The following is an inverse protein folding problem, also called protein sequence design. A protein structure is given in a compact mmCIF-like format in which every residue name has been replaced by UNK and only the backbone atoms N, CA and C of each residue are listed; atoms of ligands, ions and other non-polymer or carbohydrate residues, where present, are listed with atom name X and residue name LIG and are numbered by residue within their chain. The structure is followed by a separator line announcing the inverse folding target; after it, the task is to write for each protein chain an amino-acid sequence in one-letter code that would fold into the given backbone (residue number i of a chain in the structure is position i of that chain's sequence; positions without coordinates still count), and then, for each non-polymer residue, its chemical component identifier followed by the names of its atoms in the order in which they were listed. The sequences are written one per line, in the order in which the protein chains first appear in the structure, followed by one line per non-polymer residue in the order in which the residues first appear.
data_IF_293105440331
#
_entry.id   IF_293105440331
#
_cell.length_a   1.000
_cell.length_b   1.000
_cell.length_c   1.000
_cell.angle_alpha   90.00
_cell.angle_beta   90.00
_cell.angle_gamma   90.00
#
_symmetry.space_group_name_H-M   'P 1'
#
loop_
_entity.id
_entity.type
_entity.pdbx_description
1 polymer ?
#
# COMPACT_ATOMS: atom_id res chain seq x y z
N UNK A 1 13.65 27.12 -9.50
CA UNK A 1 11.94 26.58 -9.30
C UNK A 1 12.72 25.12 -7.88
N UNK A 2 13.92 24.57 -8.27
CA UNK A 2 14.29 23.21 -7.38
C UNK A 2 14.33 23.56 -6.03
N UNK A 3 14.73 24.71 -5.96
CA UNK A 3 14.80 25.14 -4.70
C UNK A 3 13.43 24.82 -3.80
N UNK A 4 11.97 25.13 -4.28
CA UNK A 4 10.94 25.42 -3.84
C UNK A 4 10.13 23.65 -3.81
N UNK A 5 11.04 22.87 -5.26
CA UNK A 5 10.60 21.60 -5.24
C UNK A 5 11.17 20.97 -4.03
N UNK A 6 12.56 21.24 -3.86
CA UNK A 6 12.85 20.81 -2.26
C UNK A 6 12.19 20.80 -1.07
N UNK A 7 11.63 22.13 -0.87
CA UNK A 7 11.42 22.92 0.07
C UNK A 7 9.89 21.94 0.11
N UNK A 8 9.42 21.77 -0.80
CA UNK A 8 7.33 20.97 -1.40
C UNK A 8 7.87 19.26 -0.82
N UNK A 9 9.10 18.83 -1.67
CA UNK A 9 9.53 17.71 -1.11
C UNK A 9 9.80 17.24 0.31
N UNK A 10 10.52 18.24 1.26
CA UNK A 10 10.68 17.86 2.75
C UNK A 10 9.04 18.59 3.36
N UNK A 11 8.63 19.22 3.34
CA UNK A 11 7.28 19.01 3.83
C UNK A 11 6.22 18.24 3.58
N UNK A 12 6.23 17.38 2.06
CA UNK A 12 5.25 16.34 2.08
C UNK A 12 5.60 14.95 2.51
N UNK A 13 7.24 15.23 2.86
CA UNK A 13 7.33 14.01 3.33
C UNK A 13 7.72 13.87 4.79
N UNK A 14 7.54 15.46 5.59
CA UNK A 14 7.38 15.32 7.20
C UNK A 14 6.04 15.48 7.51
N UNK A 15 4.89 15.19 6.37
CA UNK A 15 3.44 15.26 6.47
C UNK A 15 3.30 13.37 6.66
N UNK A 16 4.15 12.70 5.69
CA UNK A 16 3.71 10.94 5.34
C UNK A 16 4.67 10.83 6.58
N UNK A 17 5.50 11.18 7.30
CA UNK A 17 6.00 10.63 8.78
C UNK A 17 5.53 10.79 9.60
N UNK A 18 4.19 11.98 9.77
CA UNK A 18 3.72 12.31 10.74
C UNK A 18 2.66 11.24 10.95
N UNK A 19 1.55 11.01 9.39
CA UNK A 19 0.87 10.44 9.17
C UNK A 19 1.11 8.90 9.33
N UNK A 20 2.50 8.47 9.59
CA UNK A 20 2.80 7.16 9.64
C UNK A 20 2.85 6.56 11.13
N UNK A 21 3.26 8.00 12.28
CA UNK A 21 3.35 7.72 13.49
C UNK A 21 2.50 7.89 13.69
N UNK A 22 0.85 8.35 13.61
CA UNK A 22 -0.30 8.69 13.65
C UNK A 22 -0.64 6.91 13.67
N UNK A 23 -0.44 6.63 12.50
CA UNK A 23 -0.87 5.02 12.10
C UNK A 23 -0.13 4.33 13.51
N UNK A 24 1.04 4.29 13.40
CA UNK A 24 1.15 3.36 14.82
C UNK A 24 1.00 3.84 16.21
N UNK A 25 0.42 4.58 16.29
CA UNK A 25 -0.10 5.21 17.54
C UNK A 25 -1.33 4.21 17.64
N UNK A 26 -2.14 4.85 17.14
CA UNK A 26 -3.42 4.40 16.97
C UNK A 26 -3.73 2.89 17.13
N UNK A 27 -2.63 2.06 17.11
CA UNK A 27 -2.05 0.86 17.61
C UNK A 27 -2.01 0.79 19.24
N UNK A 28 -1.08 1.57 19.47
CA UNK A 28 -0.41 0.96 20.85
C UNK A 28 -1.10 1.87 22.27
N UNK A 29 -2.37 2.39 21.71
CA UNK A 29 -3.49 3.20 22.60
C UNK A 29 -2.94 3.86 24.04
N UNK A 30 -1.99 4.99 23.23
CA UNK A 30 -0.88 5.67 24.11
C UNK A 30 -2.06 6.82 24.65
N UNK A 31 -1.13 6.76 26.46
CA UNK A 31 -2.39 7.85 27.34
C UNK A 31 -2.33 9.44 26.49
N UNK A 32 -3.53 10.07 26.89
CA UNK A 32 -3.62 11.34 26.51
C UNK A 32 -2.31 12.34 26.87
N UNK A 33 -1.31 13.11 25.69
CA UNK A 33 -0.16 13.76 26.07
C UNK A 33 -0.10 14.82 25.12
N UNK A 34 0.64 16.23 25.76
CA UNK A 34 0.63 17.06 24.43
C UNK A 34 1.15 16.87 23.39
N UNK A 35 1.83 15.75 23.44
CA UNK A 35 2.05 15.34 21.89
C UNK A 35 1.60 14.62 21.13
N UNK A 36 0.73 13.61 21.95
CA UNK A 36 -0.38 13.18 20.91
C UNK A 36 -1.53 13.93 20.51
N UNK A 37 -1.65 15.06 21.55
CA UNK A 37 -2.56 16.04 20.95
C UNK A 37 -2.38 17.10 19.89
N UNK A 38 -1.03 17.25 20.00
CA UNK A 38 -0.47 18.19 18.33
C UNK A 38 -0.90 17.38 16.90
N UNK A 39 -0.10 16.09 17.20
CA UNK A 39 0.05 14.97 16.37
C UNK A 39 -1.78 14.49 15.59
N UNK A 40 -2.49 14.23 16.84
CA UNK A 40 -3.81 14.48 16.47
C UNK A 40 -4.46 15.42 14.90
N UNK A 41 -4.10 16.92 15.82
CA UNK A 41 -4.84 18.00 15.68
C UNK A 41 -4.31 18.54 14.03
N UNK A 42 -2.72 17.90 13.91
CA UNK A 42 -2.41 18.03 12.31
C UNK A 42 -2.67 16.78 11.33
N UNK A 43 -2.65 15.91 11.93
CA UNK A 43 -2.77 14.64 11.06
C UNK A 43 -4.43 13.95 11.09
N UNK A 44 -5.33 13.87 11.48
CA UNK A 44 -6.61 14.13 11.80
C UNK A 44 -7.74 14.64 11.10
N UNK A 45 -7.40 16.03 10.22
CA UNK A 45 -7.82 16.78 9.70
C UNK A 45 -8.23 16.10 8.16
N UNK A 46 -6.86 15.44 8.10
CA UNK A 46 -6.50 14.63 6.44
C UNK A 46 -7.44 13.02 6.11
N UNK A 47 -7.23 12.73 7.79
CA UNK A 47 -7.80 11.06 8.00
C UNK A 47 -8.60 11.47 7.88
N UNK A 48 -9.53 12.34 8.77
CA UNK A 48 -11.62 11.99 8.61
C UNK A 48 -11.95 12.65 7.14
N UNK A 49 -11.14 13.59 6.34
CA UNK A 49 -11.53 13.88 5.22
C UNK A 49 -10.99 12.75 3.99
N UNK A 50 -10.45 12.14 4.22
CA UNK A 50 -10.06 10.45 3.35
C UNK A 50 -10.99 9.32 3.84
N UNK A 51 -11.31 9.14 5.29
CA UNK A 51 -12.29 8.16 5.94
C UNK A 51 -13.78 8.49 5.73
N UNK A 52 -13.99 10.29 5.41
CA UNK A 52 -15.84 10.26 4.94
C UNK A 52 -15.61 10.60 3.37
N UNK A 53 -14.43 10.84 2.54
CA UNK A 53 -14.89 10.88 1.45
C UNK A 53 -14.41 9.60 0.47
N UNK A 54 -14.10 8.36 0.99
CA UNK A 54 -13.66 7.05 0.45
C UNK A 54 -13.61 5.99 1.89
N UNK A 55 -14.59 5.44 2.05
CA UNK A 55 -14.95 4.77 3.11
C UNK A 55 -14.23 3.25 2.59
N UNK A 56 -13.19 2.88 2.33
CA UNK A 56 -12.74 2.30 2.14
C UNK A 56 -12.17 0.85 3.36
N UNK A 57 -13.64 0.18 3.87
CA UNK A 57 -13.14 -0.48 4.71
C UNK A 57 -13.58 -1.90 4.44
N UNK A 58 -12.69 -2.88 4.56
CA UNK A 58 -12.51 -4.14 5.03
C UNK A 58 -12.77 -5.02 5.91
N UNK A 59 -13.74 -5.57 6.32
CA UNK A 59 -14.37 -6.06 7.69
C UNK A 59 -14.03 -5.22 8.96
N UNK A 60 -13.18 -5.39 10.02
CA UNK A 60 -12.71 -4.25 10.96
C UNK A 60 -11.60 -3.65 10.44
N UNK A 61 -11.00 -3.28 9.05
CA UNK A 61 -9.42 -2.74 8.84
C UNK A 61 -10.26 -1.77 7.83
N UNK A 62 -9.95 -0.43 8.08
CA UNK A 62 -10.17 0.45 7.69
C UNK A 62 -8.83 1.03 6.75
N UNK A 63 -8.86 0.85 5.41
CA UNK A 63 -8.07 1.04 4.40
C UNK A 63 -7.80 2.71 3.99
N UNK A 64 -9.05 3.30 4.01
CA UNK A 64 -9.41 4.41 4.01
C UNK A 64 -7.91 5.55 4.33
N UNK A 65 -7.24 5.08 5.29
CA UNK A 65 -5.86 5.58 6.08
C UNK A 65 -4.78 5.64 5.00
N UNK A 66 -4.73 4.36 3.80
CA UNK A 66 -3.87 4.31 3.02
C UNK A 66 -4.24 5.27 1.88
N UNK A 67 -5.18 5.93 1.34
CA UNK A 67 -5.16 6.69 0.88
C UNK A 67 -4.58 8.28 0.65
N UNK A 68 -3.95 9.05 1.61
CA UNK A 68 -3.61 10.35 1.64
C UNK A 68 -2.21 9.90 1.13
N UNK A 69 -1.72 8.51 2.23
CA UNK A 69 -0.32 8.37 1.85
C UNK A 69 0.28 7.90 0.03
N UNK A 70 -1.00 7.38 -0.96
CA UNK A 70 -0.95 7.09 -1.95
C UNK A 70 -1.12 8.73 -2.73
N UNK A 71 -2.22 9.35 -2.30
CA UNK A 71 -1.82 10.59 -2.82
C UNK A 71 -0.76 11.65 -2.85
N UNK A 72 -0.33 11.42 -1.69
CA UNK A 72 1.03 12.43 -1.46
C UNK A 72 2.28 11.47 -1.90
N UNK A 73 2.17 10.26 -2.26
CA UNK A 73 3.51 9.33 -3.32
C UNK A 73 3.45 10.72 -4.63
N UNK A 74 2.27 10.14 -5.23
CA UNK A 74 2.06 11.01 -6.54
C UNK A 74 2.49 12.11 -6.97
N UNK A 75 1.89 13.19 -5.63
CA UNK A 75 2.21 14.59 -5.93
C UNK A 75 4.17 14.60 -5.53
N UNK A 76 4.23 14.10 -4.62
CA UNK A 76 5.87 14.05 -4.14
C UNK A 76 6.36 13.60 -5.88
N UNK A 77 5.93 12.87 -6.41
CA UNK A 77 6.45 12.54 -8.16
C UNK A 77 6.17 13.66 -8.60
N UNK A 78 5.25 13.92 -8.84
CA UNK A 78 4.99 15.09 -9.69
C UNK A 78 5.78 16.52 -9.18
N UNK A 79 6.20 16.78 -7.84
CA UNK A 79 7.23 17.80 -7.53
C UNK A 79 8.48 17.92 -7.88
N UNK A 80 8.88 16.02 -7.81
CA UNK A 80 10.13 15.90 -8.46
C UNK A 80 10.27 15.99 -9.75
N UNK A 81 9.29 15.83 -10.60
CA UNK A 81 9.44 15.23 -12.10
C UNK A 81 9.41 17.15 -13.05
N UNK A 82 8.48 18.05 -12.37
CA UNK A 82 8.41 18.99 -12.44
C UNK A 82 9.21 20.44 -12.53
N UNK A 83 9.47 20.13 -10.76
CA UNK A 83 10.63 21.33 -10.03
C UNK A 83 11.59 21.29 -10.05
N UNK A 84 11.88 19.75 -9.68
CA UNK A 84 13.80 19.53 -9.65
C UNK A 84 13.96 18.73 -11.16
N UNK A 85 13.36 17.99 -11.90
CA UNK A 85 14.14 17.43 -13.14
C UNK A 85 13.69 18.11 -14.11
N UNK A 86 12.92 19.24 -13.69
CA UNK A 86 12.68 19.87 -15.24
C UNK A 86 12.02 18.70 -16.54
N UNK A 87 11.09 17.85 -15.99
CA UNK A 87 10.85 16.99 -17.42
C UNK A 87 10.23 16.88 -17.85
N UNK A 88 9.17 18.51 -17.86
CA UNK A 88 8.25 18.82 -18.15
C UNK A 88 8.45 19.18 -20.26
N UNK A 89 9.89 19.13 -20.46
CA UNK A 89 10.06 18.96 -22.12
C UNK A 89 9.14 17.73 -22.42
N UNK A 90 8.90 17.16 -22.21
CA UNK A 90 7.67 16.15 -22.77
C UNK A 90 6.73 16.03 -22.09
N UNK A 91 6.05 17.19 -21.77
CA UNK A 91 4.53 17.67 -21.52
C UNK A 91 3.02 16.27 -22.19
N UNK A 92 3.26 15.73 -23.43
CA UNK A 92 2.56 14.80 -23.91
C UNK A 92 2.76 13.43 -23.33
N UNK A 93 3.46 12.89 -23.10
CA UNK A 93 4.31 11.44 -22.54
C UNK A 93 4.15 11.23 -20.95
N UNK A 94 4.32 12.85 -20.40
CA UNK A 94 4.56 13.19 -18.87
C UNK A 94 3.32 12.65 -17.78
N UNK A 95 2.04 12.93 -18.77
CA UNK A 95 0.93 12.15 -17.63
C UNK A 95 0.59 10.93 -18.24
N UNK A 96 1.18 10.15 -18.71
CA UNK A 96 1.15 9.15 -19.36
C UNK A 96 2.03 8.33 -18.17
N UNK A 97 3.27 8.61 -17.99
CA UNK A 97 4.00 8.09 -17.04
C UNK A 97 3.64 8.38 -14.96
N UNK A 98 2.99 9.83 -14.95
CA UNK A 98 2.49 9.56 -13.90
C UNK A 98 1.22 8.79 -13.73
N UNK A 99 0.51 8.24 -14.29
CA UNK A 99 -0.61 7.15 -14.69
C UNK A 99 0.16 5.73 -14.55
N UNK A 100 1.35 5.70 -15.16
CA UNK A 100 2.02 4.32 -14.92
C UNK A 100 2.79 4.10 -13.74
N UNK A 101 2.89 5.36 -13.06
CA UNK A 101 3.55 5.62 -11.61
C UNK A 101 2.75 5.54 -10.88
N UNK A 102 1.37 5.80 -10.84
CA UNK A 102 0.32 5.26 -10.08
C UNK A 102 -0.11 4.19 -9.84
N UNK A 103 -0.37 3.44 -11.47
CA UNK A 103 -0.37 2.25 -10.97
C UNK A 103 0.34 1.02 -10.11
N UNK A 104 1.73 1.35 -10.94
CA UNK A 104 2.95 0.58 -10.12
C UNK A 104 2.93 1.03 -8.67
N UNK A 105 2.58 1.87 -8.00
CA UNK A 105 2.31 2.29 -6.54
C UNK A 105 1.54 1.65 -6.07
N UNK A 106 -0.06 1.32 -6.78
CA UNK A 106 -0.97 0.75 -6.21
C UNK A 106 -1.00 -0.70 -6.07
N UNK A 107 -0.28 -0.94 -7.36
CA UNK A 107 -0.10 -2.32 -7.02
C UNK A 107 0.94 -3.29 -6.34
N UNK A 108 1.97 -2.46 -6.04
CA UNK A 108 2.72 -2.82 -5.02
C UNK A 108 2.37 -2.58 -3.37
N UNK A 109 1.50 -1.41 -3.16
CA UNK A 109 0.35 -1.35 -1.92
C UNK A 109 -0.20 -2.32 -1.85
N UNK A 110 -1.26 -2.57 -2.84
CA UNK A 110 -2.09 -4.01 -2.62
C UNK A 110 -1.44 -5.22 -2.15
N UNK A 111 -0.31 -5.56 -3.02
CA UNK A 111 0.25 -6.76 -3.24
C UNK A 111 1.38 -6.68 -1.25
N UNK A 112 1.59 -5.82 -1.37
CA UNK A 112 2.44 -5.68 0.18
C UNK A 112 1.39 -5.78 1.41
N UNK A 113 0.25 -5.27 1.30
CA UNK A 113 -0.67 -5.28 2.15
C UNK A 113 -1.39 -6.58 2.49
N UNK A 114 -1.43 -7.16 1.56
CA UNK A 114 -1.90 -8.79 0.91
C UNK A 114 -0.97 -9.69 1.59
N UNK A 115 0.50 -9.86 1.44
CA UNK A 115 1.26 -10.46 1.70
C UNK A 115 1.60 -9.88 3.68
N UNK A 116 1.28 -9.10 3.78
CA UNK A 116 1.50 -8.79 5.33
C UNK A 116 0.45 -9.40 5.94
N UNK A 117 -0.98 -9.27 5.18
CA UNK A 117 -2.43 -10.03 6.24
C UNK A 117 -2.01 -11.30 6.09
N UNK A 118 -1.43 -12.03 4.99
CA UNK A 118 -0.87 -13.84 4.66
C UNK A 118 0.52 -13.98 5.54
N UNK A 119 1.33 -13.25 6.09
CA UNK A 119 2.11 -13.38 7.33
C UNK A 119 1.24 -13.69 8.22
N UNK A 120 0.75 -12.63 9.20
CA UNK A 120 -0.26 -11.95 9.93
C UNK A 120 -0.87 -13.53 10.33
N UNK A 121 -1.65 -13.68 9.85
CA UNK A 121 -2.39 -15.23 9.28
C UNK A 121 -1.53 -16.79 9.52
N UNK A 122 -0.70 -16.66 8.81
CA UNK A 122 0.39 -17.77 8.97
C UNK A 122 1.07 -17.85 10.68
N UNK A 123 1.58 -16.55 10.88
CA UNK A 123 2.25 -16.41 11.74
C UNK A 123 0.91 -16.73 13.54
N UNK A 124 -0.72 -16.35 13.41
CA UNK A 124 -1.53 -16.64 14.37
C UNK A 124 -1.53 -18.37 14.28
N UNK A 125 -1.70 -19.01 13.14
CA UNK A 125 -1.83 -20.28 13.02
C UNK A 125 -1.05 -21.30 13.43
N UNK A 126 0.75 -20.61 13.74
CA UNK A 126 1.68 -21.07 13.92
C UNK A 126 1.66 -20.92 15.85
N UNK A 127 1.34 -19.95 16.17
CA UNK A 127 1.39 -19.50 17.61
C UNK A 127 0.22 -19.67 18.23
N UNK A 128 -0.46 -19.64 17.74
CA UNK A 128 -2.48 -19.30 18.27
C UNK A 128 -3.33 -20.03 17.72
N UNK A 129 -3.13 -21.29 17.37
CA UNK A 129 -3.76 -22.04 16.41
C UNK A 129 -5.31 -22.23 16.80
N UNK A 130 -5.53 -21.77 18.39
CA UNK A 130 -6.90 -21.96 18.42
C UNK A 130 -7.84 -20.33 19.06
N UNK A 131 -7.11 -19.29 18.82
CA UNK A 131 -7.53 -18.23 19.09
C UNK A 131 -8.85 -17.61 18.05
N UNK A 132 -9.88 -17.16 18.63
CA UNK A 132 -10.83 -16.65 18.41
C UNK A 132 -10.51 -15.04 18.53
N UNK A 133 -10.48 -14.66 17.30
CA UNK A 133 -9.93 -13.01 17.33
C UNK A 133 -10.30 -12.90 15.83
N UNK A 134 -11.50 -11.98 16.40
CA UNK A 134 -11.99 -10.90 15.21
C UNK A 134 -11.73 -10.14 14.55
N UNK A 135 -10.47 -10.19 14.46
CA UNK A 135 -9.06 -9.06 13.51
C UNK A 135 -8.67 -9.83 12.60
N UNK A 136 -8.69 -11.53 13.24
CA UNK A 136 -8.11 -12.66 12.99
C UNK A 136 -9.05 -13.08 11.47
N UNK A 137 -10.33 -13.21 11.90
CA UNK A 137 -11.10 -13.65 11.12
C UNK A 137 -11.26 -12.77 10.09
N UNK A 138 -11.84 -11.25 9.97
CA UNK A 138 -11.80 -10.31 9.33
C UNK A 138 -10.68 -10.71 8.50
N UNK A 139 -9.54 -10.82 8.63
CA UNK A 139 -8.44 -10.89 7.90
C UNK A 139 -8.36 -12.31 7.27
N UNK A 140 -8.77 -13.23 7.92
CA UNK A 140 -8.93 -14.67 7.02
C UNK A 140 -10.11 -14.21 5.72
N UNK A 141 -11.33 -13.70 6.30
CA UNK A 141 -12.08 -13.23 4.59
C UNK A 141 -11.58 -12.58 3.68
N UNK A 142 -10.52 -11.84 3.93
CA UNK A 142 -9.78 -11.10 2.57
C UNK A 142 -9.17 -12.37 1.87
N UNK A 143 -8.46 -13.17 2.82
CA UNK A 143 -7.67 -14.26 2.13
C UNK A 143 -8.48 -15.53 1.53
N UNK A 144 -9.97 -15.96 2.10
CA UNK A 144 -10.33 -17.23 1.88
C UNK A 144 -10.74 -16.84 0.52
N UNK A 145 -10.95 -15.98 -0.05
CA UNK A 145 -11.31 -16.28 -1.36
C UNK A 145 -10.07 -16.83 -2.41
N UNK A 146 -9.37 -16.24 -2.30
CA UNK A 146 -7.81 -16.48 -3.36
C UNK A 146 -7.18 -17.97 -2.41
N UNK A 147 -7.43 -18.29 -1.19
CA UNK A 147 -6.85 -19.40 -0.73
C UNK A 147 -7.87 -20.64 -1.03
N UNK A 148 -9.36 -20.68 -1.37
CA UNK A 148 -10.59 -21.23 -2.44
C UNK A 148 -9.95 -21.54 -3.48
N UNK A 149 -9.81 -20.80 -4.48
CA UNK A 149 -9.01 -20.65 -5.78
C UNK A 149 -7.72 -22.07 -5.89
N UNK A 150 -6.74 -21.67 -4.68
CA UNK A 150 -5.38 -22.51 -4.98
C UNK A 150 -5.78 -23.81 -3.92
N UNK A 151 -6.89 -23.93 -3.20
CA UNK A 151 -7.76 -25.30 -3.25
C UNK A 151 -8.35 -26.06 -3.48
N UNK A 152 -8.87 -25.64 -4.70
CA UNK A 152 -8.95 -26.29 -5.70
C UNK A 152 -8.44 -26.63 -6.95
N UNK A 153 -7.07 -25.69 -7.20
CA UNK A 153 -6.15 -25.91 -8.39
C UNK A 153 -5.10 -27.08 -7.51
N UNK A 154 -5.46 -27.08 -6.33
CA UNK A 154 -3.92 -27.64 -6.06
C UNK A 154 -4.18 -28.36 -4.46
N UNK A 155 -5.09 -29.80 -5.02
CA UNK A 155 -5.49 -30.19 -3.19
C UNK A 155 -4.70 -30.87 -2.91
N UNK A 156 -3.71 -29.96 -1.52
CA UNK A 156 -2.83 -30.74 -0.56
C UNK A 156 -3.80 -31.82 0.66
N UNK A 157 -2.96 -32.91 0.51
CA UNK A 157 -3.77 -33.56 1.52
C UNK A 157 -2.56 -33.41 2.95
N UNK A 158 -2.84 -33.11 3.57
CA UNK A 158 -2.02 -32.51 4.86
C UNK A 158 -2.56 -32.29 6.38
N UNK A 159 -2.84 -32.71 7.08
CA UNK A 159 -3.83 -31.67 8.63
C UNK A 159 -2.59 -30.39 8.38
N UNK A 160 -1.60 -30.38 7.82
CA UNK A 160 -0.85 -28.82 7.89
C UNK A 160 -1.58 -28.23 6.58
N UNK A 161 -2.57 -28.33 6.15
CA UNK A 161 -3.06 -28.10 4.58
C UNK A 161 -2.54 -26.52 4.79
N UNK A 162 -3.66 -25.81 5.84
CA UNK A 162 -3.98 -24.18 5.36
C UNK A 162 -2.48 -23.28 5.75
N UNK A 163 -1.63 -24.25 6.73
CA UNK A 163 -0.65 -23.35 6.88
C UNK A 163 0.28 -23.57 5.45
N UNK A 164 0.35 -24.33 5.12
CA UNK A 164 0.76 -24.66 3.30
C UNK A 164 0.21 -24.19 2.52
N UNK A 165 -1.05 -23.78 2.03
CA UNK A 165 -1.58 -22.82 1.49
C UNK A 165 -1.34 -21.28 1.68
N UNK A 166 -1.32 -20.80 2.72
CA UNK A 166 -0.56 -19.35 3.17
C UNK A 166 0.93 -19.02 2.66
N UNK A 167 1.92 -20.08 2.99
CA UNK A 167 3.38 -20.11 2.10
C UNK A 167 2.86 -20.06 0.90
N UNK A 168 2.49 -20.99 0.35
CA UNK A 168 1.90 -21.21 -1.38
C UNK A 168 2.00 -19.34 -1.67
N UNK A 169 0.93 -19.01 -1.24
CA UNK A 169 0.12 -17.84 -1.41
C UNK A 169 0.88 -16.50 -1.46
N UNK A 170 1.87 -16.52 -0.19
CA UNK A 170 2.99 -15.64 0.20
C UNK A 170 3.72 -15.59 -1.35
N UNK A 171 4.41 -17.01 -1.50
CA UNK A 171 5.33 -17.09 -2.58
C UNK A 171 5.18 -16.41 -3.61
N UNK A 172 3.83 -16.86 -4.60
CA UNK A 172 2.68 -16.15 -5.12
C UNK A 172 2.09 -15.11 -5.15
N UNK A 173 1.99 -13.99 -4.63
CA UNK A 173 1.71 -12.89 -4.77
C UNK A 173 3.41 -12.01 -4.50
N UNK A 174 4.05 -12.59 -4.24
CA UNK A 174 5.45 -11.60 -4.71
C UNK A 174 5.47 -11.97 -5.72
N UNK A 175 5.76 -12.88 -6.34
CA UNK A 175 5.85 -13.58 -7.65
C UNK A 175 5.18 -12.93 -8.45
N UNK A 176 3.80 -12.38 -8.37
CA UNK A 176 3.36 -11.89 -9.33
C UNK A 176 3.02 -10.09 -8.80
N UNK A 177 4.09 -9.61 -7.69
CA UNK A 177 4.26 -8.52 -7.49
C UNK A 177 5.03 -8.32 -8.48
N UNK A 178 6.36 -9.24 -8.23
CA UNK A 178 7.26 -8.85 -9.72
C UNK A 178 7.10 -8.76 -11.02
N UNK A 179 6.50 -9.93 -11.09
CA UNK A 179 5.91 -9.86 -12.56
C UNK A 179 5.20 -8.87 -12.92
N UNK A 180 4.00 -8.12 -12.78
CA UNK A 180 3.47 -6.98 -12.69
C UNK A 180 4.27 -5.95 -13.02
N UNK A 181 4.93 -5.67 -11.81
CA UNK A 181 6.21 -4.57 -12.14
C UNK A 181 6.52 -4.19 -13.27
N UNK A 182 7.09 -5.44 -13.63
CA UNK A 182 7.98 -5.86 -14.46
C UNK A 182 7.30 -5.84 -16.05
N UNK A 183 6.37 -6.19 -15.41
CA UNK A 183 4.82 -5.59 -17.37
C UNK A 183 4.96 -4.37 -17.68
N UNK A 184 4.53 -3.22 -16.03
CA UNK A 184 4.05 -2.15 -16.12
C UNK A 184 5.89 -1.35 -16.60
N UNK A 185 6.65 -1.57 -16.16
CA UNK A 185 8.01 -0.84 -16.83
C UNK A 185 8.67 -1.66 -18.23
N UNK A 186 7.99 -2.70 -18.47
CA UNK A 186 8.11 -2.79 -20.13
C UNK A 186 7.16 -2.38 -20.92
N UNK A 187 5.69 -1.74 -20.36
CA UNK A 187 5.34 -1.29 -21.67
C UNK A 187 5.41 0.37 -21.58
N UNK A 188 5.81 0.82 -20.38
CA UNK A 188 6.68 2.07 -20.41
C UNK A 188 7.58 1.97 -20.65
N UNK A 189 8.46 1.50 -21.21
CA UNK A 189 9.63 1.33 -21.84
C UNK A 189 9.54 1.46 -23.18
N UNK A 190 8.25 0.43 -23.80
CA UNK A 190 8.00 0.47 -25.03
C UNK A 190 7.61 1.91 -25.29
N UNK A 191 6.81 2.51 -24.73
CA UNK A 191 6.01 3.83 -25.11
C UNK A 191 7.33 5.13 -25.28
N UNK A 192 8.07 5.10 -23.53
CA UNK A 192 9.18 5.84 -23.97
C UNK A 192 10.67 5.96 -25.43
N UNK A 193 10.43 4.38 -25.66
CA UNK A 193 11.55 3.76 -27.12
C UNK A 193 10.83 4.30 -28.33
N UNK A 194 9.54 4.72 -28.72
CA UNK A 194 8.64 5.28 -29.94
C UNK A 194 8.68 6.27 -29.42
N UNK A 195 9.16 6.94 -28.96
CA UNK A 195 8.76 8.73 -28.34
C UNK A 195 10.48 9.14 -28.88
N UNK A 196 11.50 8.75 -28.87
CA UNK A 196 13.12 8.65 -29.68
C UNK A 196 13.17 8.72 -31.11
N UNK A 197 12.08 9.26 -31.90
CA UNK A 197 12.36 9.12 -33.63
C UNK A 197 11.03 10.54 -33.82
#
# INVERSE_FOLDING_TARGET
MRFIGTLLLTASNALLLLLTVRVIFSWLTLPPSQFTYWLNRITDPILNFFKKRFPIRVGILDLSILVPFFILSILNKIVIDVFINFAVNRVVFYMIEVLFFAADSLLITIVTIMVIIAIIQLLTKMFLPYSYNPIVNSIKSILDPILLHFRRIIPIKSIHNEKIYLVLLIAVLIIAGFIGRYLLALVLNLLNGVVKF
#
